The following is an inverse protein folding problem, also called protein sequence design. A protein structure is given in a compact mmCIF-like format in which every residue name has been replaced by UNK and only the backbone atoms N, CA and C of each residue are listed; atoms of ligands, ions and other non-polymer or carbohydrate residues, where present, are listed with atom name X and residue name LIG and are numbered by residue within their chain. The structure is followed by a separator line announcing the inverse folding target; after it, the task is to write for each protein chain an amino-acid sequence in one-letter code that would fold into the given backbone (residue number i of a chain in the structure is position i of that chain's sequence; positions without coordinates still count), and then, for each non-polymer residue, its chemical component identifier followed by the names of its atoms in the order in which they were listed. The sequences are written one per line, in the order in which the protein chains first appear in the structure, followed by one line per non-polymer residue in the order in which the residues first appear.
data_IF_133987337057
#
_entry.id   IF_133987337057
#
_cell.length_a   1.000
_cell.length_b   1.000
_cell.length_c   1.000
_cell.angle_alpha   90.00
_cell.angle_beta   90.00
_cell.angle_gamma   90.00
#
_symmetry.space_group_name_H-M   'P 1'
#
loop_
_entity.id
_entity.type
_entity.pdbx_description
1 polymer ?
#
# COMPACT_ATOMS: atom_id res chain seq x y z
N UNK A 1 31.46 15.46 -4.95
CA UNK A 1 32.34 16.33 -4.83
C UNK A 1 31.04 17.89 -4.59
N UNK A 2 30.24 18.02 -5.21
CA UNK A 2 29.21 18.99 -4.85
C UNK A 2 28.17 18.86 -3.67
N UNK A 3 28.03 17.66 -2.82
CA UNK A 3 27.37 17.58 -1.53
C UNK A 3 27.71 18.38 -1.00
N UNK A 4 29.32 19.10 -0.22
CA UNK A 4 29.40 19.95 0.51
C UNK A 4 29.03 21.34 -0.20
N UNK A 5 29.26 21.97 -1.16
CA UNK A 5 28.87 22.99 -1.73
C UNK A 5 27.07 23.28 -1.34
N UNK A 6 26.60 22.70 -1.73
CA UNK A 6 25.10 22.06 -1.58
C UNK A 6 24.77 22.28 -0.51
N UNK A 7 25.29 21.96 0.40
CA UNK A 7 25.58 21.55 2.08
C UNK A 7 25.53 23.64 2.62
N UNK A 8 26.63 24.02 2.46
CA UNK A 8 27.27 25.73 2.69
C UNK A 8 26.34 26.37 1.90
N UNK A 9 26.28 26.20 0.46
CA UNK A 9 25.06 27.06 0.58
C UNK A 9 23.66 27.26 0.67
N UNK A 10 23.30 26.09 1.32
CA UNK A 10 22.05 25.90 1.70
C UNK A 10 22.03 26.27 3.61
N UNK A 11 22.92 26.48 4.06
CA UNK A 11 22.94 26.94 5.20
C UNK A 11 22.24 27.87 5.60
N UNK A 12 22.06 29.11 4.79
CA UNK A 12 20.98 30.66 5.26
C UNK A 12 19.89 30.24 4.80
N UNK A 13 19.50 28.65 3.76
CA UNK A 13 17.88 28.93 4.11
C UNK A 13 17.65 27.52 4.72
N UNK A 14 18.42 27.24 5.76
CA UNK A 14 18.35 26.39 6.98
C UNK A 14 17.70 24.76 5.94
N UNK A 15 18.42 24.67 4.70
CA UNK A 15 18.76 23.27 4.46
C UNK A 15 19.08 22.11 5.26
N UNK A 16 18.02 20.99 4.81
CA UNK A 16 18.18 19.98 5.88
C UNK A 16 18.50 18.80 5.29
N UNK A 17 19.56 17.83 5.51
CA UNK A 17 19.55 16.78 4.93
C UNK A 17 18.87 15.91 5.18
N UNK A 18 18.01 15.10 4.55
CA UNK A 18 16.84 13.92 4.57
C UNK A 18 17.64 12.44 3.61
N UNK A 19 16.89 11.56 3.73
CA UNK A 19 17.21 10.51 3.69
C UNK A 19 15.70 10.18 2.64
N UNK A 20 16.10 9.05 1.44
CA UNK A 20 14.65 8.18 2.21
C UNK A 20 14.48 7.37 3.06
N UNK A 21 12.97 7.48 3.48
CA UNK A 21 12.79 7.30 4.41
C UNK A 21 11.70 5.87 4.60
N UNK A 22 11.94 4.73 4.87
CA UNK A 22 11.16 3.57 4.53
C UNK A 22 9.23 3.88 5.23
N UNK A 23 9.35 4.27 6.23
CA UNK A 23 8.21 4.41 6.96
C UNK A 23 7.51 5.28 6.27
N UNK A 24 7.57 6.61 6.02
CA UNK A 24 7.46 8.03 5.23
C UNK A 24 6.80 6.98 3.65
N UNK A 25 6.89 6.47 3.59
CA UNK A 25 6.61 5.93 1.98
C UNK A 25 5.15 5.05 2.33
N UNK A 26 5.55 4.18 3.30
CA UNK A 26 4.66 3.44 4.30
C UNK A 26 3.12 4.21 4.63
N UNK A 27 3.17 5.50 5.17
CA UNK A 27 2.68 6.39 5.82
C UNK A 27 1.31 6.76 4.61
N UNK A 28 2.42 7.20 3.56
CA UNK A 28 2.14 7.38 2.28
C UNK A 28 1.25 6.83 1.51
N UNK A 29 1.71 5.76 1.58
CA UNK A 29 0.66 4.40 0.96
C UNK A 29 1.38 4.41 -0.76
N UNK A 30 2.64 4.63 -0.71
CA UNK A 30 3.65 5.01 -1.64
C UNK A 30 4.23 3.40 -2.15
N UNK A 31 3.99 2.69 -3.22
CA UNK A 31 4.30 1.24 -3.03
C UNK A 31 5.71 1.34 -3.68
N UNK A 32 6.77 0.29 -3.52
CA UNK A 32 8.00 0.01 -3.75
C UNK A 32 7.98 -0.96 -4.92
N UNK A 33 8.30 -0.81 -6.13
CA UNK A 33 8.98 -1.75 -7.17
C UNK A 33 9.68 -2.95 -6.22
N UNK A 34 9.86 -3.87 -6.55
CA UNK A 34 9.99 -5.80 -6.31
C UNK A 34 9.48 -5.59 -4.65
N UNK A 35 9.35 -5.25 -3.58
CA UNK A 35 8.53 -5.11 -2.68
C UNK A 35 7.47 -5.23 -2.88
N UNK A 36 6.10 -4.23 -3.31
CA UNK A 36 4.97 -4.47 -2.95
C UNK A 36 4.18 -4.60 -4.30
N UNK A 37 5.38 -4.52 -5.13
CA UNK A 37 4.44 -5.20 -6.63
C UNK A 37 5.60 -5.35 -7.72
N UNK A 38 5.30 -6.08 -8.36
CA UNK A 38 6.22 -6.36 -9.47
C UNK A 38 5.46 -6.54 -10.98
N UNK A 39 6.26 -7.54 -11.74
CA UNK A 39 5.35 -7.97 -13.49
C UNK A 39 4.29 -8.62 -13.05
N UNK A 40 3.76 -9.15 -11.92
CA UNK A 40 2.98 -10.32 -11.65
C UNK A 40 1.47 -9.28 -11.15
N UNK A 41 1.60 -8.08 -10.57
CA UNK A 41 1.00 -8.01 -9.96
C UNK A 41 0.14 -6.71 -11.60
N UNK A 42 -1.42 -6.76 -11.22
CA UNK A 42 -1.66 -5.84 -12.23
C UNK A 42 -2.59 -4.46 -11.37
N UNK A 43 -2.79 -3.16 -12.08
CA UNK A 43 -2.81 -1.85 -11.80
C UNK A 43 -4.33 -2.14 -10.61
N UNK A 44 -4.75 -2.43 -10.98
CA UNK A 44 -6.18 -3.11 -10.33
C UNK A 44 -5.85 -3.69 -8.84
N UNK A 45 -4.99 -4.66 -8.56
CA UNK A 45 -5.13 -5.35 -7.38
C UNK A 45 -3.62 -4.61 -6.79
N UNK A 46 -3.09 -2.94 -7.09
CA UNK A 46 -1.87 -2.73 -6.73
C UNK A 46 -2.77 -1.47 -6.05
N UNK A 47 -4.02 -1.36 -6.37
CA UNK A 47 -4.91 0.03 -5.93
C UNK A 47 -4.66 1.19 -6.91
N UNK A 48 -3.75 1.18 -8.23
CA UNK A 48 -3.35 1.90 -8.99
C UNK A 48 -4.22 2.19 -10.09
N UNK A 49 -5.55 1.87 -9.54
CA UNK A 49 -6.87 1.95 -10.90
C UNK A 49 -6.90 3.19 -11.66
N UNK A 50 -6.97 3.95 -10.98
CA UNK A 50 -7.04 5.42 -11.19
C UNK A 50 -5.80 6.14 -11.78
N UNK A 51 -4.34 5.62 -11.65
CA UNK A 51 -3.71 6.21 -13.04
C UNK A 51 -4.01 5.78 -14.43
N UNK A 52 -4.74 4.55 -14.74
CA UNK A 52 -4.64 3.83 -15.71
C UNK A 52 -6.13 4.42 -16.58
N UNK A 53 -5.49 4.96 -17.86
CA UNK A 53 -6.27 5.47 -18.94
C UNK A 53 -6.92 4.63 -19.46
N UNK A 54 -8.34 3.98 -19.35
CA UNK A 54 -9.18 3.19 -19.83
C UNK A 54 -10.42 4.53 -20.66
N UNK A 55 -10.87 3.79 -21.80
CA UNK A 55 -12.16 3.54 -22.51
C UNK A 55 -13.16 4.15 -21.35
N UNK A 56 -14.25 5.02 -21.51
CA UNK A 56 -15.44 5.17 -20.93
C UNK A 56 -15.54 6.74 -20.60
N UNK A 57 -16.51 6.85 -19.65
CA UNK A 57 -16.78 8.65 -19.50
C UNK A 57 -15.89 8.63 -18.44
N UNK A 58 -15.59 10.11 -18.15
CA UNK A 58 -14.45 10.67 -17.16
C UNK A 58 -13.41 11.30 -17.44
N UNK A 59 -12.93 11.99 -16.31
CA UNK A 59 -11.45 12.80 -16.99
C UNK A 59 -10.45 12.18 -17.55
N UNK A 60 -10.25 11.23 -17.38
CA UNK A 60 -8.88 9.82 -17.38
C UNK A 60 -9.09 9.19 -18.68
N UNK A 61 -10.25 9.30 -19.91
CA UNK A 61 -10.36 9.04 -20.87
C UNK A 61 -9.91 9.46 -21.76
N UNK A 62 -8.67 9.07 -21.83
CA UNK A 62 -7.56 9.31 -23.31
C UNK A 62 -7.78 8.14 -24.39
N UNK A 63 -8.05 8.77 -25.31
CA UNK A 63 -8.34 7.82 -26.82
C UNK A 63 -7.05 7.27 -27.24
N UNK A 64 -5.95 7.57 -26.49
CA UNK A 64 -4.45 6.88 -26.86
C UNK A 64 -4.81 5.74 -26.34
N UNK A 65 -4.24 4.39 -27.69
CA UNK A 65 -4.25 3.03 -27.47
C UNK A 65 -2.70 2.67 -26.80
N UNK A 66 -2.44 1.50 -26.00
CA UNK A 66 -1.27 1.01 -25.50
C UNK A 66 -1.30 -0.39 -25.06
N UNK A 67 -0.38 -1.40 -24.92
CA UNK A 67 -0.10 -2.27 -24.36
C UNK A 67 -0.88 -2.87 -23.38
N UNK A 68 -1.51 -3.71 -23.52
CA UNK A 68 -2.52 -3.94 -21.86
C UNK A 68 -4.02 -3.08 -21.90
N UNK A 69 -3.98 -2.28 -23.23
CA UNK A 69 -5.71 -1.98 -22.65
C UNK A 69 -6.85 -2.65 -22.35
N UNK A 70 -6.77 -3.14 -23.34
CA UNK A 70 -7.95 -4.32 -24.06
C UNK A 70 -8.06 -5.05 -22.77
N UNK A 71 -7.06 -5.74 -22.17
CA UNK A 71 -6.85 -6.98 -20.75
C UNK A 71 -7.39 -6.07 -19.58
N UNK A 72 -6.84 -4.70 -19.54
CA UNK A 72 -7.73 -3.72 -18.17
C UNK A 72 -9.12 -3.61 -18.33
N UNK A 73 -9.50 -3.21 -19.78
CA UNK A 73 -10.45 -3.03 -19.55
C UNK A 73 -11.46 -4.32 -19.76
N UNK A 74 -11.29 -5.51 -19.82
CA UNK A 74 -11.90 -6.12 -19.58
C UNK A 74 -11.84 -6.36 -18.41
N UNK A 75 -10.66 -6.00 -17.51
CA UNK A 75 -10.76 -6.66 -16.15
C UNK A 75 -11.67 -5.58 -15.19
N UNK A 76 -11.94 -4.54 -16.17
CA UNK A 76 -12.36 -3.48 -15.16
C UNK A 76 -13.91 -3.83 -15.47
N UNK A 77 -14.34 -4.22 -16.61
CA UNK A 77 -15.77 -4.43 -17.14
C UNK A 77 -16.20 -6.04 -15.84
N UNK A 78 -15.50 -6.88 -15.77
CA UNK A 78 -15.27 -8.17 -15.10
C UNK A 78 -15.44 -7.71 -13.10
N UNK A 79 -14.88 -6.43 -12.92
CA UNK A 79 -14.99 -6.29 -11.53
C UNK A 79 -15.73 -5.39 -11.14
N UNK A 80 -16.77 -5.21 -12.46
CA UNK A 80 -17.98 -3.91 -12.48
C UNK A 80 -19.27 -5.36 -12.71
N UNK A 81 -18.81 -6.46 -13.23
CA UNK A 81 -20.06 -7.02 -13.07
C UNK A 81 -19.85 -8.37 -11.50
N UNK A 82 -19.15 -8.10 -10.61
CA UNK A 82 -19.14 -8.26 -9.23
C UNK A 82 -18.23 -9.65 -9.48
N UNK A 83 -17.16 -10.08 -10.78
CA UNK A 83 -16.17 -11.05 -10.77
C UNK A 83 -14.89 -10.74 -9.98
N UNK A 84 -14.04 -11.27 -9.47
CA UNK A 84 -13.12 -11.53 -9.37
C UNK A 84 -11.92 -12.04 -10.07
N UNK A 85 -11.48 -10.98 -10.58
CA UNK A 85 -10.43 -11.44 -11.92
C UNK A 85 -8.92 -11.48 -11.29
N UNK A 86 -8.50 -11.43 -10.51
CA UNK A 86 -7.58 -11.75 -9.11
C UNK A 86 -8.07 -12.42 -8.11
N UNK A 87 -6.97 -12.95 -7.76
CA UNK A 87 -7.39 -13.31 -6.49
C UNK A 87 -7.28 -12.52 -4.53
N UNK A 88 -5.93 -11.51 -5.19
CA UNK A 88 -4.93 -11.07 -3.82
C UNK A 88 -5.31 -9.60 -4.26
N UNK A 89 -5.69 -8.90 -2.98
CA UNK A 89 -5.84 -7.61 -3.65
C UNK A 89 -4.39 -6.47 -2.83
N UNK A 90 -4.12 -5.39 -2.89
CA UNK A 90 -3.29 -5.21 -1.67
C UNK A 90 -4.09 -4.34 -0.91
N UNK A 91 -3.87 -4.09 0.51
CA UNK A 91 -4.86 -3.11 1.75
C UNK A 91 -3.27 -2.72 2.53
N UNK A 92 -4.43 -1.96 3.25
CA UNK A 92 -3.59 -1.01 4.65
C UNK A 92 -3.68 -1.65 5.27
N UNK A 93 -3.16 -1.67 6.35
CA UNK A 93 -3.65 -2.75 7.76
C UNK A 93 -2.96 -2.06 8.95
N UNK A 94 -3.57 -1.73 10.03
CA UNK A 94 -2.88 -1.67 11.06
C UNK A 94 -2.44 -3.01 12.10
N UNK A 95 -1.73 -3.21 12.60
CA UNK A 95 -0.96 -4.36 12.94
C UNK A 95 -0.61 -3.97 14.90
N UNK A 96 -1.14 -5.05 15.46
CA UNK A 96 -0.57 -5.04 17.00
C UNK A 96 0.60 -5.26 17.13
N UNK A 97 0.90 -5.60 18.39
CA UNK A 97 2.16 -6.20 18.51
C UNK A 97 3.34 -4.97 18.83
N UNK A 98 5.04 -5.83 19.03
CA UNK A 98 6.05 -4.51 19.63
C UNK A 98 5.52 -3.41 18.33
N UNK A 99 6.45 -2.67 18.40
CA UNK A 99 6.80 -0.99 17.85
C UNK A 99 8.41 -1.86 16.83
N UNK A 100 7.70 -1.70 15.23
CA UNK A 100 8.20 -2.11 13.87
C UNK A 100 9.19 -1.36 13.61
N UNK A 101 10.59 -0.95 13.96
CA UNK A 101 11.68 0.22 14.07
C UNK A 101 13.08 -0.30 13.06
N UNK A 102 12.74 -1.57 12.74
CA UNK A 102 13.91 -2.04 11.57
C UNK A 102 13.13 -2.78 10.55
N UNK A 103 14.13 -2.41 9.39
CA UNK A 103 13.77 -3.13 8.03
C UNK A 103 13.42 -4.55 8.52
N UNK A 104 12.34 -5.10 8.37
CA UNK A 104 11.94 -6.00 8.29
C UNK A 104 12.23 -6.99 6.89
N UNK A 105 13.33 -7.46 6.50
CA UNK A 105 12.79 -8.29 4.94
C UNK A 105 12.09 -9.44 5.27
N UNK A 106 11.27 -9.66 3.73
CA UNK A 106 10.36 -10.61 3.79
C UNK A 106 9.21 -10.40 3.99
N UNK A 107 8.14 -11.41 2.98
CA UNK A 107 6.92 -11.82 3.58
C UNK A 107 6.47 -12.78 4.33
N UNK A 108 5.96 -11.34 5.18
CA UNK A 108 5.26 -12.18 6.66
C UNK A 108 3.68 -12.48 6.38
N UNK A 109 3.36 -13.51 7.08
CA UNK A 109 2.18 -14.56 6.14
C UNK A 109 1.13 -13.54 7.02
N UNK A 110 -0.34 -14.02 6.54
CA UNK A 110 -1.19 -13.33 7.01
C UNK A 110 -2.18 -14.87 6.97
N UNK A 111 -2.85 -14.86 7.60
CA UNK A 111 -4.22 -16.00 7.68
C UNK A 111 -5.34 -15.00 8.34
N UNK A 112 -6.49 -16.00 8.49
CA UNK A 112 -7.36 -15.43 8.76
C UNK A 112 -7.79 -14.89 9.87
N UNK A 113 -8.88 -14.40 10.66
CA UNK A 113 -8.78 -14.29 12.02
C UNK A 113 -9.34 -14.93 13.09
N UNK A 114 -9.39 -16.52 13.19
CA UNK A 114 -9.47 -17.82 13.41
C UNK A 114 -7.84 -17.93 13.13
N UNK A 115 -6.97 -17.51 12.70
CA UNK A 115 -5.69 -18.46 11.93
C UNK A 115 -5.79 -19.70 11.09
N UNK A 116 -5.37 -20.16 11.41
CA UNK A 116 -5.16 -21.30 9.90
C UNK A 116 -4.12 -20.75 8.92
N UNK A 117 -4.43 -21.48 7.93
CA UNK A 117 -3.36 -22.02 6.98
C UNK A 117 -2.93 -20.36 6.15
N UNK A 118 -1.89 -19.54 5.44
CA UNK A 118 -1.41 -18.55 4.69
C UNK A 118 -2.67 -18.27 3.81
N UNK A 119 -3.14 -16.90 3.83
CA UNK A 119 -4.44 -16.57 2.76
C UNK A 119 -3.56 -15.64 2.39
N UNK A 120 -2.22 -14.90 2.46
CA UNK A 120 -1.71 -13.56 2.24
C UNK A 120 -0.34 -13.22 2.81
N UNK A 121 0.21 -12.28 2.68
CA UNK A 121 1.47 -11.91 3.07
C UNK A 121 1.62 -10.10 2.96
N UNK A 122 2.73 -9.62 4.28
CA UNK A 122 2.50 -8.29 4.00
C UNK A 122 3.67 -8.45 3.64
N UNK A 123 3.86 -6.98 2.68
CA UNK A 123 5.03 -6.73 2.11
C UNK A 123 6.19 -5.48 2.69
N UNK A 124 4.90 -4.91 3.32
CA UNK A 124 5.86 -3.15 3.85
C UNK A 124 5.35 -2.83 5.13
N UNK A 125 6.07 -3.21 6.25
CA UNK A 125 5.39 -3.14 7.81
C UNK A 125 5.96 -1.69 8.41
N UNK A 126 5.86 -1.33 8.92
CA UNK A 126 6.48 -0.34 9.65
C UNK A 126 5.62 0.62 10.91
N UNK A 127 6.45 1.00 12.10
CA UNK A 127 5.73 1.99 13.30
C UNK A 127 5.47 3.11 12.68
N UNK A 128 3.95 3.68 13.02
CA UNK A 128 3.72 4.68 12.86
C UNK A 128 3.78 5.61 14.46
N UNK A 129 4.10 6.40 14.72
CA UNK A 129 5.04 7.36 15.35
C UNK A 129 3.72 8.55 16.32
N UNK A 130 3.26 8.83 15.28
CA UNK A 130 1.99 9.56 16.00
C UNK A 130 1.01 8.88 16.24
N UNK A 131 0.38 7.50 15.36
CA UNK A 131 -0.43 7.33 15.75
C UNK A 131 0.00 5.59 16.76
N UNK A 132 0.95 5.52 17.21
CA UNK A 132 1.52 4.88 18.22
C UNK A 132 1.36 2.74 17.91
N UNK A 133 1.00 2.80 16.41
CA UNK A 133 0.24 1.57 15.92
C UNK A 133 1.31 0.79 14.85
N UNK A 134 1.86 -0.25 14.90
CA UNK A 134 2.39 -0.54 13.32
C UNK A 134 1.48 -0.30 12.32
N UNK A 135 1.73 -0.21 11.26
CA UNK A 135 0.72 -0.03 10.30
C UNK A 135 1.85 -0.61 8.86
N UNK A 136 0.93 -1.45 8.27
CA UNK A 136 1.72 -2.20 6.85
C UNK A 136 1.03 -1.98 5.55
N UNK A 137 1.59 -2.58 4.27
CA UNK A 137 0.75 -2.87 3.19
C UNK A 137 1.29 -4.33 2.78
N UNK A 138 0.31 -4.72 2.51
CA UNK A 138 0.20 -6.48 1.90
C UNK A 138 -1.10 -6.87 1.58
N UNK A 139 -1.57 -8.26 1.03
CA UNK A 139 -1.58 -8.63 0.18
C UNK A 139 -2.96 -9.96 0.89
N UNK A 140 -4.33 -9.39 0.82
CA UNK A 140 -5.04 -10.49 1.18
C UNK A 140 -6.11 -10.86 0.47
N UNK A 141 -6.83 -11.70 0.48
CA UNK A 141 -8.02 -12.53 -0.68
C UNK A 141 -8.70 -11.25 -1.09
N UNK A 142 -9.19 -10.73 -2.48
CA UNK A 142 -9.97 -10.07 -2.70
C UNK A 142 -11.40 -10.47 -2.66
N UNK A 143 -12.07 -9.30 -1.95
CA UNK A 143 -13.98 -9.76 -1.57
C UNK A 143 -14.70 -9.71 -2.57
N UNK A 144 -14.10 -8.62 -3.47
CA UNK A 144 -14.87 -7.92 -4.28
C UNK A 144 -15.61 -6.57 -3.86
N UNK A 145 -14.56 -5.67 -3.10
CA UNK A 145 -15.09 -4.33 -2.81
C UNK A 145 -14.58 -3.84 -3.80
N UNK A 146 -15.15 -2.54 -4.07
CA UNK A 146 -15.40 -1.64 -4.59
C UNK A 146 -15.11 0.14 -4.05
N UNK A 147 -13.93 0.78 -4.15
CA UNK A 147 -14.37 2.26 -3.80
C UNK A 147 -15.84 2.96 -4.74
N UNK A 148 -15.86 4.08 -3.59
CA UNK A 148 -16.91 5.03 -4.75
C UNK A 148 -16.56 5.10 -6.38
N UNK A 149 -15.65 5.28 -6.73
CA UNK A 149 -15.16 5.46 -8.10
C UNK A 149 -15.42 3.87 -9.05
N UNK A 150 -15.55 3.21 -8.46
CA UNK A 150 -15.53 1.93 -8.55
C UNK A 150 -14.36 0.68 -9.40
N UNK A 151 -13.29 1.25 -8.33
CA UNK A 151 -12.09 0.39 -8.51
C UNK A 151 -11.42 -0.68 -7.08
N UNK A 152 -11.28 -1.46 -7.04
CA UNK A 152 -10.82 -2.38 -6.01
C UNK A 152 -10.53 -1.82 -5.21
N UNK A 153 -10.57 -2.53 -3.86
CA UNK A 153 -9.95 -1.74 -2.28
C UNK A 153 -10.10 -3.10 -1.51
N UNK A 154 -9.80 -3.21 -0.41
CA UNK A 154 -9.60 -3.66 0.83
C UNK A 154 -11.03 -3.05 1.85
N UNK A 155 -11.89 -4.57 1.95
CA UNK A 155 -12.92 -3.59 3.39
C UNK A 155 -12.13 -3.60 4.68
N UNK A 156 -12.54 -1.93 4.65
CA UNK A 156 -12.02 -1.72 5.78
C UNK A 156 -12.63 -2.48 6.98
N UNK A 157 -11.82 -2.51 8.43
CA UNK A 157 -12.56 -3.62 9.22
C UNK A 157 -12.50 -4.91 9.04
N UNK A 158 -12.32 -5.18 8.22
CA UNK A 158 -12.27 -6.66 7.78
C UNK A 158 -10.13 -7.20 8.50
N UNK A 159 -10.10 -8.49 9.40
CA UNK A 159 -9.44 -8.74 10.53
C UNK A 159 -8.80 -10.09 10.06
N UNK A 160 -8.02 -10.07 10.65
CA UNK A 160 -6.23 -11.22 10.08
C UNK A 160 -5.14 -11.13 11.08
N UNK A 161 -5.02 -12.07 11.16
CA UNK A 161 -3.62 -12.97 12.09
C UNK A 161 -2.55 -12.54 10.95
N UNK A 162 -1.67 -11.72 11.74
CA UNK A 162 0.26 -11.66 11.27
C UNK A 162 0.75 -12.26 11.65
N UNK A 163 1.80 -13.01 11.33
CA UNK A 163 2.72 -14.18 11.49
C UNK A 163 3.74 -13.34 11.09
N UNK A 164 4.16 -13.06 12.11
CA UNK A 164 5.79 -12.14 12.13
C UNK A 164 6.80 -13.19 12.23
N UNK A 165 7.84 -13.26 11.29
CA UNK A 165 8.97 -14.00 11.46
C UNK A 165 9.56 -13.89 13.16
N UNK A 166 10.24 -14.92 13.48
CA UNK A 166 10.95 -14.67 14.18
C UNK A 166 12.46 -13.65 14.16
N UNK A 167 12.75 -13.53 14.98
CA UNK A 167 14.36 -12.42 14.11
C UNK A 167 15.71 -13.55 14.26
N UNK A 168 16.27 -13.43 13.11
CA UNK A 168 16.84 -14.38 12.27
C UNK A 168 16.22 -16.15 12.02
N UNK A 169 14.88 -16.06 11.95
CA UNK A 169 14.51 -17.46 12.12
C UNK A 169 13.24 -18.03 10.85
N UNK A 170 13.25 -18.72 9.84
CA UNK A 170 12.53 -19.02 8.71
C UNK A 170 11.01 -19.04 9.71
N UNK A 171 11.13 -19.02 11.09
CA UNK A 171 9.89 -19.91 11.98
C UNK A 171 8.92 -18.67 11.99
N UNK A 172 7.15 -18.56 11.72
CA UNK A 172 6.04 -18.10 12.20
C UNK A 172 6.41 -17.67 13.45
N UNK A 173 6.41 -16.45 13.72
CA UNK A 173 6.69 -16.04 15.00
C UNK A 173 4.95 -16.02 15.34
N UNK A 174 4.93 -15.74 16.76
CA UNK A 174 3.49 -15.44 17.36
C UNK A 174 2.53 -14.31 16.83
N UNK A 175 1.52 -15.12 16.26
CA UNK A 175 0.80 -14.29 15.11
C UNK A 175 0.18 -13.07 16.26
N UNK A 176 -0.44 -11.85 15.64
CA UNK A 176 -0.89 -10.65 16.00
C UNK A 176 -1.75 -9.99 15.37
N UNK A 177 -2.91 -9.39 15.91
CA UNK A 177 -3.83 -8.78 15.31
C UNK A 177 -4.06 -8.29 14.32
N UNK A 178 -4.41 -7.89 13.30
CA UNK A 178 -4.30 -7.17 12.12
C UNK A 178 -6.20 -6.55 11.83
N UNK A 179 -6.13 -5.47 11.49
CA UNK A 179 -7.15 -4.83 11.24
C UNK A 179 -7.23 -3.99 9.67
N UNK A 180 -7.74 -4.04 8.43
CA UNK A 180 -7.54 -3.55 7.50
C UNK A 180 -8.09 -1.92 7.91
N UNK A 181 -6.98 -0.85 7.41
CA UNK A 181 -7.52 0.31 7.12
C UNK A 181 -7.68 1.08 5.38
N UNK A 182 -8.31 2.37 5.64
CA UNK A 182 -7.47 2.73 3.96
C UNK A 182 -6.61 3.16 3.96
N UNK A 183 -5.62 3.35 3.48
CA UNK A 183 -4.43 4.12 2.57
C UNK A 183 -4.90 5.08 2.17
N UNK A 184 -4.30 6.63 2.24
CA UNK A 184 -2.89 6.92 2.90
C UNK A 184 -3.12 6.62 4.36
N UNK A 185 -2.02 5.92 5.20
CA UNK A 185 -2.15 5.84 6.54
C UNK A 185 -2.49 7.53 8.00
N UNK A 186 -2.21 9.02 6.47
CA UNK A 186 -2.09 9.67 7.42
C UNK A 186 -2.85 10.49 6.47
N UNK A 187 -3.97 11.39 7.77
CA UNK A 187 -4.47 12.37 7.53
C UNK A 187 -4.59 13.69 6.41
N UNK A 188 -3.11 13.90 6.54
CA UNK A 188 -2.38 15.31 5.91
C UNK A 188 -2.40 14.54 4.15
N UNK A 189 -2.48 13.12 4.46
CA UNK A 189 -2.21 13.00 2.58
C UNK A 189 -3.85 12.44 1.96
N UNK A 190 -4.73 12.06 3.05
CA UNK A 190 -6.52 12.13 2.44
C UNK A 190 -6.95 13.72 1.89
N UNK A 191 -7.12 12.81 0.11
CA UNK A 191 -6.89 14.07 -0.65
C UNK A 191 -7.62 15.28 -0.23
N UNK A 192 -8.38 15.82 0.38
CA UNK A 192 -9.98 16.82 1.00
C UNK A 192 -8.97 17.43 1.62
N UNK A 193 -7.76 17.74 2.09
CA UNK A 193 -7.04 18.26 3.03
C UNK A 193 -6.26 19.23 2.25
N UNK A 194 -6.40 19.41 0.98
CA UNK A 194 -5.29 20.78 0.67
C UNK A 194 -5.73 21.65 0.70
N UNK A 195 -5.19 22.16 2.37
CA UNK A 195 -5.24 23.25 2.54
C UNK A 195 -3.98 24.10 1.74
N UNK A 196 -3.70 24.28 0.61
CA UNK A 196 -2.80 25.33 0.28
C UNK A 196 -2.56 26.37 1.59
N UNK A 197 -1.36 25.90 2.12
CA UNK A 197 -0.86 26.87 2.90
C UNK A 197 -0.30 28.14 2.09
N UNK A 198 -1.31 28.92 1.94
CA UNK A 198 -1.45 29.83 1.46
C UNK A 198 0.51 31.30 2.11
N UNK A 199 1.36 30.98 2.01
CA UNK A 199 2.35 31.66 2.55
C UNK A 199 2.49 33.39 2.13
#
# INVERSE_FOLDING_TARGET
MYKRQVLEAGKKHKLMVIAPAHHRRIQAGILSWGQDMDYQHNPFQCNLGYQVSLSGKGEWNKKSDYVGKKVLEQMRDELRDGKKPYKLQLVGMELGGKPIEEYAPDFWLVSGEGGGEPIGFITSPWYHPEKKTNIAMGYVPYDGTLNANGFPKGKPGSKYKIHLPEKYSEKPGEPVDAVVVDIPFTESYNANTREVVKG
#
